data_IF_884648615640
#
_entry.id   IF_884648615640
#
_cell.length_a   1.000
_cell.length_b   1.000
_cell.length_c   1.000
_cell.angle_alpha   90.00
_cell.angle_beta   90.00
_cell.angle_gamma   90.00
#
_symmetry.space_group_name_H-M   'P 1'
#
loop_
_entity.id
_entity.type
_entity.pdbx_description
1 polymer ?
#
# COMPACT_ATOMS: atom_id res chain seq x y z
N UNK A 1 8.36 8.67 -5.01
CA UNK A 1 8.76 7.47 -5.09
C UNK A 1 8.06 6.51 -5.79
N UNK A 2 8.61 5.17 -5.59
CA UNK A 2 7.73 3.81 -6.34
C UNK A 2 7.47 3.37 -6.06
N UNK A 3 6.58 2.20 -6.31
CA UNK A 3 5.99 1.00 -5.45
C UNK A 3 7.33 0.02 -4.70
N UNK A 4 8.05 -0.13 -5.23
CA UNK A 4 9.35 -1.41 -5.32
C UNK A 4 10.15 -0.44 -4.51
N UNK A 5 10.00 0.92 -4.00
CA UNK A 5 10.85 1.40 -3.58
C UNK A 5 10.16 1.86 -2.16
N UNK A 6 8.61 1.25 -2.12
CA UNK A 6 7.75 1.65 -0.60
C UNK A 6 8.19 0.29 -0.07
N UNK A 7 8.25 -0.78 -0.70
CA UNK A 7 8.51 -2.29 -0.02
C UNK A 7 10.11 -2.40 0.55
N UNK A 8 11.27 -0.93 -0.34
CA UNK A 8 12.21 -1.19 0.55
C UNK A 8 12.53 -1.09 2.38
N UNK A 9 11.70 0.29 1.88
CA UNK A 9 11.60 1.18 3.20
C UNK A 9 10.15 0.88 4.40
N UNK A 10 9.46 0.34 3.80
CA UNK A 10 8.10 -0.29 4.74
C UNK A 10 8.44 -1.23 6.00
N UNK A 11 8.16 -0.99 7.06
CA UNK A 11 8.23 -2.09 7.91
C UNK A 11 7.40 -3.27 7.66
N UNK A 12 8.63 -4.04 8.20
CA UNK A 12 8.38 -5.76 7.50
C UNK A 12 6.91 -6.33 8.20
N UNK A 13 6.57 -5.90 9.30
CA UNK A 13 5.25 -6.58 9.71
C UNK A 13 4.07 -5.78 8.79
N UNK A 14 4.02 -5.32 8.24
CA UNK A 14 2.80 -4.62 7.63
C UNK A 14 3.23 -5.13 6.65
N UNK A 15 3.80 -5.76 5.84
CA UNK A 15 3.72 -6.56 4.81
C UNK A 15 3.36 -7.86 4.89
N UNK A 16 4.00 -8.13 5.86
CA UNK A 16 3.75 -9.57 6.34
C UNK A 16 1.98 -9.34 6.52
N UNK A 17 1.13 -8.59 7.86
CA UNK A 17 0.06 -8.52 7.61
C UNK A 17 -0.83 -8.15 6.40
N UNK A 18 -0.47 -7.95 5.27
CA UNK A 18 -0.91 -7.78 3.94
C UNK A 18 -0.94 -8.98 3.54
N UNK A 19 -0.06 -10.06 3.18
CA UNK A 19 0.28 -11.17 2.78
C UNK A 19 -0.62 -12.34 3.32
N UNK A 20 -0.51 -11.59 5.42
CA UNK A 20 -1.31 -12.78 5.79
C UNK A 20 -3.18 -12.58 5.34
N UNK A 21 -3.42 -11.27 5.54
CA UNK A 21 -5.23 -11.05 5.38
C UNK A 21 -5.22 -11.47 3.81
N UNK A 22 -4.05 -11.63 3.04
CA UNK A 22 -4.53 -11.98 1.27
C UNK A 22 -4.55 -13.78 1.81
N UNK A 23 -4.01 -14.32 2.48
CA UNK A 23 -4.02 -15.99 2.54
C UNK A 23 -5.02 -16.02 2.91
N UNK A 24 -5.72 -15.26 4.37
CA UNK A 24 -6.87 -15.66 4.79
C UNK A 24 -8.49 -15.20 4.15
N UNK A 25 -7.85 -14.46 3.01
CA UNK A 25 -9.56 -13.51 2.61
C UNK A 25 -9.43 -13.69 0.75
N UNK A 26 -8.18 -14.11 0.54
CA UNK A 26 -8.15 -14.25 -0.89
C UNK A 26 -7.14 -15.09 -1.14
N UNK A 27 -7.58 -16.33 -1.01
CA UNK A 27 -5.68 -17.57 -1.29
C UNK A 27 -5.47 -17.80 -2.53
N UNK A 28 -6.09 -17.01 -4.01
CA UNK A 28 -5.95 -17.58 -4.87
C UNK A 28 -4.76 -15.74 -5.12
N UNK A 29 -5.65 -15.05 -5.01
CA UNK A 29 -4.50 -14.06 -4.84
C UNK A 29 -3.13 -13.61 -4.31
N UNK A 30 -3.28 -14.11 -3.24
CA UNK A 30 -2.01 -14.58 -2.85
C UNK A 30 -1.24 -15.79 -3.38
N UNK A 31 -1.69 -16.63 -4.06
CA UNK A 31 -1.36 -17.55 -4.92
C UNK A 31 -0.34 -17.25 -5.97
N UNK A 32 -1.75 -16.29 -6.63
CA UNK A 32 -1.12 -15.41 -8.22
C UNK A 32 -0.14 -14.46 -7.68
N UNK A 33 0.32 -13.50 -6.56
CA UNK A 33 1.49 -12.77 -6.43
C UNK A 33 2.49 -13.86 -6.21
N UNK A 34 2.41 -14.77 -5.58
CA UNK A 34 3.36 -15.71 -5.21
C UNK A 34 4.40 -15.79 -6.82
N UNK A 35 2.75 -16.67 -7.87
CA UNK A 35 3.42 -17.09 -8.84
C UNK A 35 3.78 -16.26 -10.21
N UNK A 36 3.21 -15.01 -9.71
CA UNK A 36 3.92 -14.11 -10.77
C UNK A 36 5.77 -13.55 -10.72
N UNK A 37 5.70 -13.30 -9.08
CA UNK A 37 7.00 -12.47 -8.26
C UNK A 37 7.99 -14.39 -8.84
N UNK A 38 7.03 -15.70 -8.41
CA UNK A 38 8.46 -16.37 -9.04
C UNK A 38 8.69 -16.55 -10.57
N UNK A 39 7.75 -16.11 -11.20
CA UNK A 39 8.22 -16.24 -12.94
C UNK A 39 9.31 -15.09 -12.82
N UNK A 40 9.02 -13.70 -12.61
CA UNK A 40 9.86 -12.50 -12.83
C UNK A 40 11.47 -13.06 -12.17
N UNK A 41 11.59 -13.94 -11.05
CA UNK A 41 13.06 -14.41 -10.42
C UNK A 41 13.37 -15.55 -11.38
N UNK A 42 12.51 -16.35 -12.52
CA UNK A 42 12.89 -17.11 -13.16
C UNK A 42 13.07 -18.38 -12.30
N UNK A 43 12.25 -18.71 -11.25
CA UNK A 43 12.14 -19.62 -9.93
C UNK A 43 10.55 -20.24 -10.34
N UNK A 44 10.75 -21.59 -10.35
CA UNK A 44 9.97 -22.72 -10.03
C UNK A 44 8.72 -22.25 -8.98
N UNK A 45 7.56 -22.36 -9.11
CA UNK A 45 6.59 -21.84 -8.10
C UNK A 45 6.45 -22.88 -7.34
N UNK A 46 6.76 -24.33 -7.44
CA UNK A 46 7.07 -25.19 -6.41
C UNK A 46 7.74 -25.60 -5.83
N UNK A 47 8.59 -25.20 -5.87
CA UNK A 47 9.76 -24.86 -4.41
C UNK A 47 9.62 -24.00 -3.49
N UNK A 48 8.90 -22.97 -3.82
CA UNK A 48 8.28 -22.05 -3.20
C UNK A 48 7.07 -22.53 -2.09
N UNK A 49 6.15 -23.29 -2.92
CA UNK A 49 5.20 -23.67 -2.42
C UNK A 49 5.52 -24.81 -0.96
N UNK A 50 6.30 -25.19 -1.45
CA UNK A 50 7.04 -26.28 -0.45
C UNK A 50 7.12 -25.56 1.21
N UNK A 51 7.40 -24.17 1.12
CA UNK A 51 8.26 -23.53 2.20
C UNK A 51 6.71 -23.36 3.22
N UNK A 52 6.72 -23.38 4.70
CA UNK A 52 6.33 -22.36 5.54
C UNK A 52 5.65 -20.89 5.30
N UNK A 53 4.39 -20.13 5.51
CA UNK A 53 4.24 -19.16 4.83
C UNK A 53 4.88 -17.53 5.08
N UNK A 54 5.68 -17.76 6.28
CA UNK A 54 6.58 -17.01 6.99
C UNK A 54 7.02 -16.95 5.33
N UNK A 55 8.28 -18.05 5.38
CA UNK A 55 9.61 -17.90 4.61
C UNK A 55 8.65 -17.62 3.06
N UNK A 56 7.68 -18.02 3.03
CA UNK A 56 6.98 -17.33 1.68
C UNK A 56 7.15 -16.15 1.35
N UNK A 57 6.22 -15.56 2.48
CA UNK A 57 6.13 -14.04 2.64
C UNK A 57 7.38 -13.41 2.58
N UNK A 58 8.66 -14.29 3.20
CA UNK A 58 9.70 -12.83 3.17
C UNK A 58 10.53 -12.92 2.06
N UNK A 59 10.49 -14.30 1.10
CA UNK A 59 11.08 -14.08 0.10
C UNK A 59 9.88 -13.33 -0.72
N UNK A 60 8.71 -13.01 -1.02
CA UNK A 60 7.99 -12.14 -1.64
C UNK A 60 8.23 -10.68 -1.31
N UNK A 61 8.50 -9.99 -0.24
CA UNK A 61 9.00 -9.26 0.48
C UNK A 61 10.09 -8.84 -0.03
N UNK A 62 11.64 -9.33 -0.11
CA UNK A 62 12.81 -9.23 -0.25
C UNK A 62 12.31 -9.36 -2.19
N UNK A 63 11.47 -10.06 -3.01
CA UNK A 63 11.49 -9.74 -4.03
C UNK A 63 10.98 -8.14 -4.46
N UNK A 64 9.76 -8.06 -4.04
CA UNK A 64 8.89 -7.13 -4.15
C UNK A 64 9.94 -5.49 -3.96
N UNK A 65 11.00 -5.80 -3.56
CA UNK A 65 12.41 -4.25 -3.66
C UNK A 65 12.97 -4.35 -4.40
N UNK A 66 12.70 -5.20 -5.65
CA UNK A 66 13.24 -5.56 -6.94
C UNK A 66 12.58 -4.20 -7.75
N UNK A 67 13.24 -3.28 -8.95
CA UNK A 67 12.65 -2.79 -9.67
C UNK A 67 11.75 -3.39 -10.50
N UNK A 68 11.97 -4.37 -11.00
CA UNK A 68 11.46 -5.64 -11.98
C UNK A 68 10.09 -6.10 -11.28
N UNK A 69 10.10 -5.78 -10.12
CA UNK A 69 8.41 -6.27 -9.12
C UNK A 69 7.58 -4.70 -9.02
N UNK A 70 8.18 -4.51 -10.26
CA UNK A 70 7.32 -2.65 -9.38
C UNK A 70 5.74 -2.50 -10.06
N UNK A 71 5.37 -3.11 -11.07
CA UNK A 71 3.98 -3.13 -11.40
C UNK A 71 3.36 -4.13 -10.72
N UNK A 72 3.56 -5.35 -10.52
CA UNK A 72 3.34 -6.58 -9.03
C UNK A 72 2.87 -5.58 -7.96
N UNK A 73 4.26 -5.06 -7.28
CA UNK A 73 3.96 -3.94 -5.96
C UNK A 73 2.75 -2.95 -6.06
N UNK A 74 3.33 -2.24 -7.26
CA UNK A 74 1.39 -1.49 -7.18
C UNK A 74 0.36 -1.91 -7.15
N UNK A 75 0.17 -2.96 -7.99
CA UNK A 75 -1.24 -3.76 -7.63
C UNK A 75 -1.40 -4.52 -6.43
N UNK A 76 -0.24 -4.80 -5.59
CA UNK A 76 -0.63 -5.52 -4.24
C UNK A 76 -1.11 -4.26 -3.20
N UNK A 77 -0.40 -3.47 -3.80
CA UNK A 77 -0.79 -2.71 -2.66
C UNK A 77 -2.66 -1.98 -3.08
N UNK A 78 -2.23 -1.41 -4.27
CA UNK A 78 -3.81 -1.44 -5.18
C UNK A 78 -4.99 -2.15 -4.21
N UNK A 79 -4.64 -3.48 -4.76
CA UNK A 79 -5.59 -4.24 -3.62
C UNK A 79 -5.95 -4.76 -2.63
N UNK A 80 -4.91 -4.28 -1.61
CA UNK A 80 -4.41 -4.10 -0.43
C UNK A 80 -5.40 -3.24 0.28
N UNK A 81 -5.22 -2.13 0.05
CA UNK A 81 -5.89 -0.97 0.46
C UNK A 81 -7.37 -1.04 -0.32
N UNK A 82 -7.59 -1.02 -1.36
CA UNK A 82 -9.23 -1.33 -1.68
C UNK A 82 -10.10 -1.94 -1.26
N UNK A 83 -9.41 -3.43 -0.32
CA UNK A 83 -10.37 -4.18 0.17
C UNK A 83 -9.53 -4.51 1.44
N UNK A 84 -8.71 -4.57 2.27
CA UNK A 84 -7.84 -5.24 3.07
C UNK A 84 -7.78 -3.85 4.25
N UNK A 85 -7.90 -2.62 3.96
CA UNK A 85 -7.94 -1.16 4.85
C UNK A 85 -8.65 -0.71 3.99
N UNK A 86 -10.19 -1.11 3.65
CA UNK A 86 -11.71 0.01 3.59
C UNK A 86 -11.60 1.18 4.17
N UNK A 87 -11.69 0.85 5.59
CA UNK A 87 -11.41 2.22 6.88
C UNK A 87 -10.35 2.90 6.34
N UNK A 88 -9.11 2.85 5.91
CA UNK A 88 -8.19 4.59 5.73
C UNK A 88 -8.45 5.06 4.54
N UNK A 89 -9.57 3.88 3.97
CA UNK A 89 -9.93 5.05 2.60
C UNK A 89 -10.65 5.58 2.88
N UNK A 90 -11.41 5.05 3.32
CA UNK A 90 -12.83 6.09 3.58
C UNK A 90 -12.95 7.30 4.67
N UNK A 91 -11.70 7.11 5.89
CA UNK A 91 -11.33 8.09 6.42
C UNK A 91 -10.41 9.46 6.02
N UNK A 92 -9.55 8.40 4.99
CA UNK A 92 -8.98 10.17 4.49
C UNK A 92 -10.30 10.59 3.43
N UNK A 93 -10.95 9.87 2.59
CA UNK A 93 -11.89 10.26 1.55
C UNK A 93 -12.67 11.36 2.37
N UNK A 94 -13.50 10.81 3.72
CA UNK A 94 -14.28 11.62 4.29
C UNK A 94 -13.93 13.07 4.81
N UNK A 95 -12.51 12.72 5.61
CA UNK A 95 -11.56 14.51 5.99
C UNK A 95 -11.83 15.05 4.80
N UNK A 96 -11.08 14.40 3.71
CA UNK A 96 -10.45 15.50 2.39
C UNK A 96 -11.98 16.23 1.78
N UNK A 97 -13.40 15.61 1.99
CA UNK A 97 -15.04 15.81 1.43
C UNK A 97 -14.39 15.31 0.02
N UNK A 98 -13.89 13.97 -0.16
CA UNK A 98 -14.03 13.30 -1.44
C UNK A 98 -14.68 12.17 -1.83
N UNK A 99 -15.96 12.93 -2.87
CA UNK A 99 -16.64 11.59 -2.97
C UNK A 99 -16.71 10.25 -3.15
N UNK A 100 -17.15 9.39 -2.52
CA UNK A 100 -16.60 8.11 -2.58
C UNK A 100 -18.16 7.03 -2.53
N UNK A 101 -17.50 5.76 -3.00
CA UNK A 101 -18.78 4.49 -2.78
C UNK A 101 -19.30 4.06 -1.45
N UNK A 102 -18.83 4.78 -0.66
CA UNK A 102 -18.93 3.92 0.95
C UNK A 102 -18.03 3.18 1.09
N UNK A 103 -16.98 2.62 0.65
CA UNK A 103 -15.73 2.11 0.88
C UNK A 103 -14.16 2.45 0.81
N UNK A 104 -14.94 4.18 0.24
CA UNK A 104 -13.58 4.82 -0.01
C UNK A 104 -12.73 5.03 -1.35
N UNK A 105 -13.70 3.89 -2.71
CA UNK A 105 -13.39 4.39 -4.00
C UNK A 105 -14.26 5.38 -4.68
N UNK A 106 -12.84 6.23 -4.71
CA UNK A 106 -13.63 7.56 -5.59
C UNK A 106 -14.93 7.28 -6.94
N UNK A 107 -15.69 7.65 -6.55
CA UNK A 107 -17.07 7.95 -7.46
C UNK A 107 -16.33 8.66 -9.07
N UNK A 108 -15.58 9.57 -9.16
CA UNK A 108 -15.38 10.36 -9.71
C UNK A 108 -13.80 10.63 -9.81
N UNK A 109 -13.20 11.85 -11.18
CA UNK A 109 -12.25 11.96 -11.28
C UNK A 109 -11.22 12.53 -9.42
N UNK A 110 -10.44 12.09 -9.06
CA UNK A 110 -9.35 12.85 -7.92
C UNK A 110 -9.49 13.93 -8.26
N UNK A 111 -9.51 14.92 -6.84
CA UNK A 111 -9.47 16.72 -7.07
C UNK A 111 -7.73 16.78 -7.66
N UNK A 112 -7.45 17.60 -8.37
CA UNK A 112 -5.92 18.20 -8.99
C UNK A 112 -5.61 18.49 -7.91
N UNK A 113 -5.94 19.72 -6.83
CA UNK A 113 -5.54 19.55 -5.87
C UNK A 113 -5.90 19.39 -4.39
N UNK A 114 -5.19 18.85 -2.96
CA UNK A 114 -5.48 18.93 -1.95
C UNK A 114 -5.90 20.13 -0.83
N UNK A 115 -6.72 20.62 -0.16
CA UNK A 115 -6.64 21.37 1.06
C UNK A 115 -5.90 21.18 1.82
N UNK A 116 -4.57 21.94 2.32
CA UNK A 116 -4.08 22.18 3.35
C UNK A 116 -4.45 21.55 4.62
N UNK A 117 -5.58 22.16 5.30
CA UNK A 117 -6.01 22.12 6.59
C UNK A 117 -7.06 21.06 6.62
N UNK A 118 -7.60 20.41 5.12
CA UNK A 118 -8.41 19.10 5.39
C UNK A 118 -7.85 17.78 4.97
N UNK A 119 -6.10 18.24 4.84
CA UNK A 119 -5.37 17.42 4.55
C UNK A 119 -4.55 17.16 5.68
N UNK A 120 -4.32 17.78 6.45
CA UNK A 120 -3.65 18.01 7.64
C UNK A 120 -4.10 17.52 8.64
N UNK A 121 -5.56 18.09 8.65
CA UNK A 121 -6.86 16.72 9.47
C UNK A 121 -7.09 15.45 9.20
N UNK A 122 -6.79 15.04 7.89
CA UNK A 122 -6.98 13.87 7.54
C UNK A 122 -5.82 12.71 8.04
N UNK A 123 -4.77 13.36 7.87
CA UNK A 123 -3.46 12.87 7.93
C UNK A 123 -3.77 12.53 10.01
N UNK A 124 -3.79 13.40 10.42
CA UNK A 124 -4.14 13.54 12.07
C UNK A 124 -5.31 12.20 12.90
N UNK A 125 -6.26 12.09 11.67
CA UNK A 125 -7.23 11.28 11.95
C UNK A 125 -6.68 10.00 11.51
N UNK A 126 -5.90 9.68 10.78
CA UNK A 126 -5.61 8.38 10.46
C UNK A 126 -4.85 7.76 11.40
N UNK A 127 -3.76 8.96 11.94
CA UNK A 127 -3.06 8.15 13.12
C UNK A 127 -3.75 7.92 14.35
N UNK A 128 -4.91 8.58 14.29
CA UNK A 128 -5.36 8.19 15.89
C UNK A 128 -5.47 6.81 16.08
N UNK A 129 -5.82 5.86 14.72
CA UNK A 129 -6.27 4.68 14.88
C UNK A 129 -5.82 3.76 14.37
N UNK A 130 -4.52 3.62 13.81
CA UNK A 130 -3.43 2.66 12.48
C UNK A 130 -1.99 2.88 12.96
N UNK A 131 -1.59 2.06 12.88
CA UNK A 131 0.14 2.05 13.08
C UNK A 131 0.44 3.25 11.98
N UNK A 132 1.30 4.31 12.45
CA UNK A 132 2.13 5.42 11.54
C UNK A 132 2.64 4.79 9.91
N UNK A 133 3.57 3.48 10.62
CA UNK A 133 4.21 3.06 9.00
C UNK A 133 2.72 2.87 7.97
N UNK A 134 2.13 1.84 8.31
CA UNK A 134 0.88 2.14 7.73
C UNK A 134 0.05 2.99 6.80
N UNK A 135 -0.44 3.87 7.87
CA UNK A 135 -0.35 5.05 7.72
C UNK A 135 0.28 5.49 6.02
N UNK A 136 1.31 5.75 6.57
CA UNK A 136 2.47 6.70 5.58
C UNK A 136 2.94 5.77 4.34
N UNK A 137 2.68 4.06 4.57
CA UNK A 137 2.53 3.24 3.21
C UNK A 137 1.28 3.46 2.48
N UNK A 138 0.33 4.25 2.99
CA UNK A 138 -1.17 4.52 2.87
C UNK A 138 -0.84 5.59 1.62
N UNK A 139 -0.51 6.79 2.12
CA UNK A 139 -0.53 8.35 1.82
C UNK A 139 0.53 7.99 0.39
N UNK A 140 1.57 7.34 1.08
CA UNK A 140 2.60 7.57 -0.45
C UNK A 140 2.06 6.79 -1.58
N UNK A 141 1.13 5.66 -1.28
CA UNK A 141 0.76 4.42 -2.62
C UNK A 141 -0.71 5.48 -2.78
N UNK A 142 -1.16 6.47 -2.31
CA UNK A 142 -2.06 7.26 -2.80
C UNK A 142 -1.61 7.93 -3.39
N UNK A 143 -0.25 9.50 -2.99
CA UNK A 143 0.49 10.18 -3.73
C UNK A 143 0.73 9.19 -5.15
N UNK A 144 1.44 8.31 -5.45
CA UNK A 144 1.63 7.31 -6.43
C UNK A 144 0.26 7.63 -7.79
N UNK A 145 -0.70 7.76 -7.78
CA UNK A 145 -1.99 7.78 -8.44
C UNK A 145 -2.24 8.95 -9.52
N UNK A 146 -0.93 10.31 -9.36
CA UNK A 146 -1.10 11.51 -9.93
C UNK A 146 0.57 11.38 -9.79
N UNK A 147 1.02 11.83 -11.15
CA UNK A 147 2.00 11.89 -11.91
C UNK A 147 2.78 13.05 -11.32
N UNK A 148 4.01 12.65 -10.66
CA UNK A 148 4.76 13.85 -9.56
C UNK A 148 4.08 13.64 -8.17
N UNK A 149 2.91 13.09 -7.87
CA UNK A 149 2.22 13.49 -6.97
C UNK A 149 1.44 14.94 -6.20
N UNK A 150 0.44 15.05 -5.34
CA UNK A 150 -0.12 16.13 -5.07
C UNK A 150 1.47 16.92 -4.29
N UNK A 151 1.18 18.06 -4.57
CA UNK A 151 2.34 18.84 -3.89
C UNK A 151 2.03 19.31 -2.85
N UNK A 152 0.87 19.30 -1.90
CA UNK A 152 0.38 19.54 -0.45
C UNK A 152 1.03 18.07 0.54
N UNK A 153 0.86 16.75 -0.62
CA UNK A 153 1.08 15.84 0.23
C UNK A 153 2.73 15.14 0.35
N UNK A 154 2.79 15.21 -1.07
CA UNK A 154 4.32 14.99 -1.17
C UNK A 154 4.99 16.14 0.14
N UNK A 155 4.66 17.23 0.26
CA UNK A 155 5.36 18.20 1.33
C UNK A 155 5.12 17.28 2.75
N UNK A 156 3.81 16.83 3.03
CA UNK A 156 3.81 16.58 3.96
C UNK A 156 3.79 15.14 4.47
N UNK A 157 4.22 14.15 3.39
CA UNK A 157 5.09 12.84 3.84
C UNK A 157 6.55 13.04 4.20
N UNK A 158 7.18 14.79 3.59
CA UNK A 158 8.37 14.74 3.85
C UNK A 158 8.91 16.04 5.16
N UNK A 159 8.06 16.58 5.13
CA UNK A 159 8.09 17.19 6.49
C UNK A 159 7.54 16.50 8.08
N UNK A 160 6.57 15.79 7.89
CA UNK A 160 5.62 14.78 9.18
C UNK A 160 6.45 13.51 9.48
N UNK A 161 7.33 14.01 10.58
CA UNK A 161 8.03 12.61 11.22
C UNK A 161 7.62 11.55 11.42
N UNK A 162 6.03 11.87 11.96
CA UNK A 162 5.41 10.59 11.86
C UNK A 162 5.12 9.70 10.90
N UNK A 163 5.03 10.01 9.68
CA UNK A 163 4.87 9.42 8.30
C UNK A 163 6.10 8.61 7.88
N UNK A 164 6.99 7.98 8.33
CA UNK A 164 7.84 6.98 8.31
C UNK A 164 7.40 5.86 7.53
N UNK A 165 7.93 5.24 6.50
CA UNK A 165 7.42 3.97 6.58
C UNK A 165 8.09 3.24 7.39
N UNK A 166 9.12 3.34 8.10
CA UNK A 166 9.67 2.07 9.37
C UNK A 166 9.26 1.78 10.70
#
# INVERSE_FOLDING_TARGET
MQAYQLFQHVKPSIVSDMFMWMRDTDRELYKTALGSLASNRKLRLTYLQKKPATEQIEWMHKTLKLKTSGMIAEHLLQVYFMKGQESLLVTFCDALEIPHDGKGQVENELPDTLDPDKLKAAVDALLEGNDPALVALYLHTFNLQTPDGWTGLTKTLADDERLTLS
#
